data_IF_883866547065
#
_entry.id   IF_883866547065
#
_cell.length_a   1.000
_cell.length_b   1.000
_cell.length_c   1.000
_cell.angle_alpha   90.00
_cell.angle_beta   90.00
_cell.angle_gamma   90.00
#
_symmetry.space_group_name_H-M   'P 1'
#
loop_
_entity.id
_entity.type
_entity.pdbx_description
1 polymer ?
#
# COMPACT_ATOMS: atom_id res chain seq x y z
N UNK A 1 -8.50 4.83 17.62
CA UNK A 1 -9.61 5.00 16.53
C UNK A 1 -9.03 4.97 15.32
N UNK A 2 -9.25 3.78 14.43
CA UNK A 2 -10.02 2.32 14.11
C UNK A 2 -9.19 1.82 13.35
N UNK A 3 -9.50 0.33 13.52
CA UNK A 3 -9.20 -0.55 12.78
C UNK A 3 -9.64 -0.69 11.14
N UNK A 4 -8.35 0.22 10.41
CA UNK A 4 -9.02 0.79 9.23
C UNK A 4 -8.50 -1.11 8.21
N UNK A 5 -9.99 -1.36 7.86
CA UNK A 5 -9.42 -2.55 6.60
C UNK A 5 -8.47 -3.15 6.30
N UNK A 6 -8.03 -4.20 7.18
CA UNK A 6 -6.73 -5.06 7.13
C UNK A 6 -6.83 -6.05 5.87
N UNK A 7 -7.06 -5.57 4.79
CA UNK A 7 -7.51 -6.82 3.60
C UNK A 7 -6.07 -7.24 3.36
N UNK A 8 -6.96 -8.26 3.20
CA UNK A 8 -5.63 -10.06 2.85
C UNK A 8 -5.86 -9.82 1.17
N UNK A 9 -5.91 -8.90 0.75
CA UNK A 9 -5.92 -8.92 -1.07
C UNK A 9 -4.44 -7.65 -0.89
N UNK A 10 -3.23 -7.75 -1.60
CA UNK A 10 -2.34 -7.27 -1.75
C UNK A 10 -2.21 -5.84 -2.51
N UNK A 11 -3.08 -6.01 -3.56
CA UNK A 11 -3.40 -4.43 -4.06
C UNK A 11 -4.21 -3.85 -3.10
N UNK A 12 -5.13 -4.55 -2.03
CA UNK A 12 -5.80 -3.29 -1.57
C UNK A 12 -4.82 -2.58 -0.45
N UNK A 13 -3.87 -3.55 0.09
CA UNK A 13 -3.27 -3.35 0.98
C UNK A 13 -2.00 -2.04 0.23
N UNK A 14 -1.54 -2.07 -1.28
CA UNK A 14 -0.68 -1.54 -1.94
C UNK A 14 -1.29 0.17 -2.20
N UNK A 15 -2.69 -0.40 -2.26
CA UNK A 15 -3.71 1.08 -2.70
C UNK A 15 -3.04 1.95 -1.48
N UNK A 16 -4.11 1.45 -0.05
CA UNK A 16 -3.99 1.93 1.21
C UNK A 16 -3.02 2.59 1.14
N UNK A 17 -1.82 1.89 1.10
CA UNK A 17 -0.24 2.52 1.54
C UNK A 17 -0.14 3.63 0.51
N UNK A 18 -0.44 4.07 -0.18
CA UNK A 18 -0.11 5.06 -1.49
C UNK A 18 -0.77 6.25 -1.12
N UNK A 19 -1.91 6.03 -0.38
CA UNK A 19 -3.55 7.07 0.29
C UNK A 19 -2.58 7.26 1.63
N UNK A 20 -2.31 6.65 2.37
CA UNK A 20 -1.58 7.06 3.36
C UNK A 20 -0.30 7.66 3.55
N UNK A 21 0.69 7.43 2.43
CA UNK A 21 1.68 8.46 1.88
C UNK A 21 1.47 9.85 1.77
N UNK A 22 0.60 9.66 0.24
CA UNK A 22 -0.23 10.86 0.41
C UNK A 22 -0.98 11.72 0.97
N UNK A 23 -1.14 11.66 2.22
CA UNK A 23 -2.22 11.90 3.04
C UNK A 23 -1.55 12.66 4.06
N UNK A 24 -0.27 11.63 4.47
CA UNK A 24 0.96 12.51 5.04
C UNK A 24 1.36 13.71 4.76
N UNK A 25 1.55 14.34 3.91
CA UNK A 25 1.77 15.34 3.72
C UNK A 25 0.67 16.68 3.16
N UNK A 26 -0.20 16.04 3.84
CA UNK A 26 -1.16 17.32 3.09
C UNK A 26 -1.15 18.71 3.79
N UNK A 27 -0.71 18.51 5.40
CA UNK A 27 -0.57 19.93 5.40
C UNK A 27 0.81 20.77 5.23
N UNK A 28 2.00 20.01 4.62
CA UNK A 28 2.58 20.83 4.22
C UNK A 28 2.56 21.17 2.51
N UNK A 29 1.45 20.58 1.85
CA UNK A 29 1.14 21.25 0.55
C UNK A 29 0.71 22.69 0.23
N UNK A 30 0.74 23.47 1.34
CA UNK A 30 0.66 24.99 1.02
C UNK A 30 1.48 25.74 2.19
N UNK A 31 1.49 26.55 1.89
CA UNK A 31 2.23 27.57 2.61
C UNK A 31 1.24 28.52 3.63
N UNK A 32 1.27 29.91 4.22
CA UNK A 32 0.53 30.14 5.00
C UNK A 32 -0.62 31.70 4.21
N UNK A 33 0.12 31.34 2.89
CA UNK A 33 -0.38 32.48 2.02
C UNK A 33 -1.56 31.41 1.33
N UNK A 34 -1.41 30.14 1.30
CA UNK A 34 -2.29 28.98 0.39
C UNK A 34 -2.03 28.68 -1.07
N UNK A 35 -0.77 29.21 -1.23
CA UNK A 35 0.37 29.08 -2.31
C UNK A 35 0.77 27.25 -2.29
N UNK A 36 0.59 26.70 -3.64
CA UNK A 36 0.70 25.48 -3.77
C UNK A 36 2.31 25.34 -3.12
N UNK A 37 2.84 24.47 -2.45
CA UNK A 37 4.36 24.13 -2.89
C UNK A 37 4.78 22.79 -3.37
N UNK A 38 6.03 23.00 -4.01
CA UNK A 38 6.48 21.88 -4.73
C UNK A 38 6.87 20.68 -3.49
N UNK A 39 7.36 19.31 -3.84
CA UNK A 39 7.79 18.49 -3.14
C UNK A 39 9.08 18.74 -2.05
N UNK A 40 9.91 19.29 -2.89
CA UNK A 40 11.10 20.17 -2.37
C UNK A 40 11.04 21.32 -1.60
N UNK A 41 10.31 21.79 -1.61
CA UNK A 41 10.36 23.04 -0.30
C UNK A 41 9.35 23.04 0.77
N UNK A 42 8.43 21.25 0.79
CA UNK A 42 7.82 20.92 2.14
C UNK A 42 8.41 20.84 3.13
N UNK A 43 8.43 20.85 4.00
CA UNK A 43 9.27 21.02 5.27
C UNK A 43 9.11 19.31 5.67
N UNK A 44 10.11 17.82 5.34
CA UNK A 44 9.36 16.75 5.62
C UNK A 44 9.38 16.29 7.28
N UNK A 45 9.59 17.54 7.93
CA UNK A 45 9.75 17.30 9.26
C UNK A 45 7.94 17.04 10.25
N UNK A 46 7.24 17.78 9.20
CA UNK A 46 6.18 18.19 9.21
C UNK A 46 4.91 17.06 8.64
N UNK A 47 5.48 15.82 8.30
CA UNK A 47 4.80 14.76 7.77
C UNK A 47 4.68 14.21 8.85
N UNK A 48 3.12 13.34 8.48
CA UNK A 48 2.43 12.44 9.81
C UNK A 48 3.28 11.44 9.59
N UNK A 49 4.20 11.03 10.43
CA UNK A 49 5.11 9.74 10.53
C UNK A 49 4.38 8.51 10.90
N UNK A 50 3.24 8.60 11.55
CA UNK A 50 2.53 7.73 11.87
C UNK A 50 1.73 6.80 10.51
N UNK A 51 1.37 7.85 9.95
CA UNK A 51 0.46 7.48 8.57
C UNK A 51 2.23 6.94 7.56
N UNK A 52 2.96 7.13 7.48
CA UNK A 52 4.03 7.18 6.58
C UNK A 52 4.68 5.72 7.16
N UNK A 53 4.63 5.06 8.48
CA UNK A 53 4.95 4.45 9.25
C UNK A 53 3.76 2.99 8.87
N UNK A 54 2.66 3.36 8.95
CA UNK A 54 1.82 2.28 8.72
C UNK A 54 1.65 2.02 7.09
N UNK A 55 1.77 3.16 6.31
CA UNK A 55 1.94 2.64 4.72
C UNK A 55 3.45 2.03 4.53
N UNK A 56 3.78 2.05 5.11
CA UNK A 56 5.41 1.31 5.06
C UNK A 56 5.01 -0.28 6.02
N UNK A 57 4.04 -0.41 6.41
CA UNK A 57 3.92 -1.74 7.13
C UNK A 57 2.99 -2.73 6.12
N UNK A 58 1.89 -1.75 5.45
CA UNK A 58 0.80 -2.26 4.59
C UNK A 58 1.45 -2.61 3.30
N UNK A 59 2.78 -1.94 2.66
CA UNK A 59 3.92 -2.12 1.02
C UNK A 59 3.54 -4.04 1.59
N UNK A 60 5.27 -3.59 2.82
CA UNK A 60 5.71 -5.04 3.47
C UNK A 60 4.72 -6.09 3.50
N UNK A 61 3.56 -5.99 4.35
CA UNK A 61 2.20 -7.20 3.95
C UNK A 61 1.48 -7.42 2.84
N UNK A 62 1.67 -6.31 1.73
CA UNK A 62 0.96 -6.67 0.09
C UNK A 62 2.53 -7.58 -0.30
N UNK A 63 3.50 -7.08 -0.39
CA UNK A 63 4.63 -8.05 -0.77
C UNK A 63 4.69 -9.63 -0.46
N UNK A 64 4.57 -9.86 0.20
CA UNK A 64 4.15 -10.94 1.49
C UNK A 64 3.15 -11.51 0.95
N UNK A 65 2.21 -11.30 0.56
CA UNK A 65 0.91 -11.72 0.14
C UNK A 65 0.74 -12.17 -1.23
N UNK A 66 1.16 -11.08 -1.91
CA UNK A 66 1.83 -11.44 -3.32
C UNK A 66 2.93 -12.20 -3.89
N UNK A 67 3.79 -12.49 -3.40
CA UNK A 67 4.74 -13.67 -3.54
C UNK A 67 3.80 -15.25 -3.00
N UNK A 68 3.24 -14.90 -1.93
CA UNK A 68 2.49 -16.53 -1.40
C UNK A 68 1.40 -16.71 -2.44
N UNK A 69 0.96 -16.13 -3.17
CA UNK A 69 -0.48 -16.13 -4.29
C UNK A 69 0.65 -16.75 -5.30
N UNK A 70 1.58 -16.41 -5.65
CA UNK A 70 2.76 -16.93 -7.09
C UNK A 70 2.88 -17.71 -6.78
N UNK A 71 3.78 -18.47 -5.71
CA UNK A 71 3.32 -19.80 -5.39
C UNK A 71 2.31 -21.35 -5.14
N UNK A 72 1.09 -20.09 -4.96
CA UNK A 72 0.14 -21.20 -4.58
C UNK A 72 -0.51 -21.60 -6.28
N UNK A 73 0.04 -20.66 -6.98
CA UNK A 73 -0.83 -20.95 -8.53
C UNK A 73 -0.24 -21.97 -9.47
N UNK A 74 1.06 -22.17 -8.72
CA UNK A 74 1.85 -23.12 -9.80
C UNK A 74 1.68 -24.97 -9.37
N UNK A 75 0.65 -24.93 -8.78
CA UNK A 75 0.14 -26.67 -8.71
C UNK A 75 -1.52 -26.88 -8.87
N UNK A 76 -2.30 -26.33 -9.70
CA UNK A 76 -3.44 -26.19 -9.80
C UNK A 76 -4.22 -26.62 -11.21
N UNK A 77 -3.10 -26.56 -12.23
CA UNK A 77 -3.58 -27.19 -13.77
C UNK A 77 -2.76 -28.37 -14.01
N UNK A 78 -2.86 -29.13 -13.05
CA UNK A 78 -2.25 -30.67 -13.63
C UNK A 78 -3.37 -32.11 -13.29
N UNK A 79 -4.80 -31.58 -12.86
CA UNK A 79 -5.44 -32.52 -12.64
C UNK A 79 -6.21 -32.31 -13.93
N UNK A 80 -6.03 -31.84 -15.02
CA UNK A 80 -7.36 -32.33 -16.88
C UNK A 80 -6.55 -32.95 -17.59
N UNK A 81 -5.63 -34.16 -17.29
CA UNK A 81 -4.83 -34.72 -18.26
C UNK A 81 -5.01 -35.75 -18.32
N UNK A 82 -6.11 -36.41 -17.13
CA UNK A 82 -5.99 -38.06 -17.09
C UNK A 82 -7.89 -38.15 -17.21
N UNK A 83 -8.41 -38.29 -18.43
CA UNK A 83 -9.72 -38.63 -18.24
C UNK A 83 -10.06 -38.82 -19.33
N UNK A 84 -10.88 -39.60 -20.12
CA UNK A 84 -10.93 -40.51 -21.69
C UNK A 84 -9.94 -40.79 -22.14
N UNK A 85 -9.75 -42.06 -22.82
CA UNK A 85 -10.39 -42.86 -23.42
C UNK A 85 -11.27 -42.68 -24.40
#
# INVERSE_FOLDING_TARGET
MGAGARSDEPEVSGLLALLLVSDSRRTTRTDAQGRLLRLAEQNRAHWDQAAITEGRALVLRGMRLGRASRVSSAGRDSRLARGGA
#
